data_IF_285434586629
#
_entry.id   IF_285434586629
#
_cell.length_a   1.000
_cell.length_b   1.000
_cell.length_c   1.000
_cell.angle_alpha   90.00
_cell.angle_beta   90.00
_cell.angle_gamma   90.00
#
_symmetry.space_group_name_H-M   'P 1'
#
loop_
_entity.id
_entity.type
_entity.pdbx_description
1 polymer ?
#
# COMPACT_ATOMS: atom_id res chain seq x y z
N UNK A 1 -25.27 47.13 -12.22
CA UNK A 1 -25.27 46.16 -13.23
C UNK A 1 -23.79 45.14 -12.86
N UNK A 2 -24.00 45.05 -11.31
CA UNK A 2 -25.02 43.93 -11.25
C UNK A 2 -24.99 42.29 -11.52
N UNK A 3 -23.85 41.55 -11.13
CA UNK A 3 -24.57 40.16 -10.87
C UNK A 3 -22.88 39.28 -10.09
N UNK A 4 -22.63 39.12 -8.85
CA UNK A 4 -23.11 37.72 -7.91
C UNK A 4 -23.53 36.70 -8.57
N UNK A 5 -23.02 35.56 -8.14
CA UNK A 5 -23.19 34.26 -8.73
C UNK A 5 -22.31 33.55 -9.45
N UNK A 6 -21.59 32.39 -8.67
CA UNK A 6 -22.26 31.57 -7.63
C UNK A 6 -21.04 30.26 -7.64
N UNK A 7 -20.79 30.58 -6.49
CA UNK A 7 -20.27 29.15 -5.70
C UNK A 7 -20.93 28.27 -6.16
N UNK A 8 -20.18 27.74 -7.10
CA UNK A 8 -20.22 26.34 -7.82
C UNK A 8 -19.36 25.20 -7.12
N UNK A 9 -20.03 24.83 -5.92
CA UNK A 9 -20.18 23.52 -4.99
C UNK A 9 -20.63 22.77 -6.67
N UNK A 10 -19.61 22.60 -7.21
CA UNK A 10 -19.72 21.37 -8.03
C UNK A 10 -20.47 19.84 -7.37
N UNK A 11 -21.46 19.71 -7.14
CA UNK A 11 -21.46 18.39 -6.22
C UNK A 11 -20.91 17.60 -7.31
N UNK A 12 -20.18 16.91 -7.19
CA UNK A 12 -19.99 15.40 -6.65
C UNK A 12 -20.30 14.88 -6.24
N UNK A 13 -21.62 13.81 -6.81
CA UNK A 13 -22.67 12.98 -6.31
C UNK A 13 -21.53 11.97 -5.54
N UNK A 14 -20.70 12.84 -4.07
CA UNK A 14 -19.56 12.10 -3.69
C UNK A 14 -19.77 10.71 -3.10
N UNK A 15 -19.89 9.63 -3.48
CA UNK A 15 -20.13 8.55 -3.05
C UNK A 15 -18.61 8.50 -2.41
N UNK A 16 -18.56 9.15 -1.19
CA UNK A 16 -17.44 9.17 -0.13
C UNK A 16 -16.98 7.55 0.21
N UNK A 17 -15.62 6.89 -0.37
CA UNK A 17 -15.85 5.78 -0.49
C UNK A 17 -15.29 6.00 0.94
N UNK A 18 -16.42 4.30 1.60
CA UNK A 18 -16.14 4.16 3.20
C UNK A 18 -15.15 2.98 3.49
N UNK A 19 -14.86 3.03 4.67
CA UNK A 19 -13.83 1.63 5.26
C UNK A 19 -14.30 0.54 4.70
N UNK A 20 -15.65 0.06 4.40
CA UNK A 20 -15.70 -1.06 3.99
C UNK A 20 -15.82 -1.35 2.43
N UNK A 21 -15.13 -0.21 1.81
CA UNK A 21 -15.47 -0.41 0.48
C UNK A 21 -14.16 -0.49 0.36
N UNK A 22 -13.14 0.46 0.88
CA UNK A 22 -11.92 -0.20 0.67
C UNK A 22 -11.52 -1.41 1.21
N UNK A 23 -11.43 -2.12 2.28
CA UNK A 23 -11.87 -3.21 2.98
C UNK A 23 -11.68 -4.33 2.29
N UNK A 24 -12.84 -4.28 1.76
CA UNK A 24 -13.43 -5.15 0.71
C UNK A 24 -13.07 -5.63 -0.36
N UNK A 25 -12.30 -4.17 -0.39
CA UNK A 25 -11.43 -4.26 -1.70
C UNK A 25 -9.81 -5.34 -1.25
N UNK A 26 -9.18 -4.85 -0.10
CA UNK A 26 -8.03 -4.91 0.21
C UNK A 26 -7.97 -6.75 0.45
N UNK A 27 -9.02 -7.27 1.07
CA UNK A 27 -9.54 -8.64 1.50
C UNK A 27 -9.45 -9.56 0.31
N UNK A 28 -9.92 -8.92 -1.06
CA UNK A 28 -10.30 -9.45 -2.33
C UNK A 28 -8.90 -9.96 -2.96
N UNK A 29 -7.92 -8.50 -2.76
CA UNK A 29 -6.13 -8.29 -3.18
C UNK A 29 -5.70 -9.25 -2.56
N UNK A 30 -5.51 -9.52 -1.11
CA UNK A 30 -5.09 -9.72 -0.33
C UNK A 30 -5.21 -12.03 -0.83
N UNK A 31 -6.62 -12.27 -0.94
CA UNK A 31 -6.91 -13.67 -1.20
C UNK A 31 -6.29 -13.77 -2.64
N UNK A 32 -6.21 -12.94 -3.57
CA UNK A 32 -6.02 -13.16 -4.88
C UNK A 32 -3.99 -13.47 -4.80
N UNK A 33 -3.48 -12.62 -4.16
CA UNK A 33 -1.94 -12.76 -3.57
C UNK A 33 -2.03 -14.48 -2.97
N UNK A 34 -2.71 -15.26 -1.87
CA UNK A 34 -2.79 -16.20 -1.61
C UNK A 34 -2.73 -17.18 -2.82
N UNK A 35 -3.95 -17.23 -3.33
CA UNK A 35 -4.52 -18.04 -4.85
C UNK A 35 -2.83 -18.16 -5.79
N UNK A 36 -2.61 -16.68 -5.96
CA UNK A 36 -1.33 -16.92 -7.12
C UNK A 36 -0.12 -17.28 -6.56
N UNK A 37 -0.07 -17.16 -5.09
CA UNK A 37 1.39 -17.74 -4.17
C UNK A 37 1.18 -19.96 -4.40
N UNK A 38 0.02 -19.95 -3.85
CA UNK A 38 -0.70 -21.46 -3.90
C UNK A 38 -0.55 -22.16 -5.32
N UNK A 39 -0.90 -21.42 -6.32
CA UNK A 39 -0.37 -21.95 -8.23
C UNK A 39 1.19 -22.38 -8.51
N UNK A 40 1.14 -23.46 -8.73
CA UNK A 40 2.54 -23.60 -8.19
C UNK A 40 3.16 -24.02 -9.94
N UNK A 41 2.05 -23.42 -11.19
CA UNK A 41 2.79 -23.51 -12.54
C UNK A 41 1.52 -22.72 -13.42
N UNK A 42 1.74 -22.09 -14.29
CA UNK A 42 2.81 -20.97 -14.44
C UNK A 42 3.23 -20.10 -13.32
N UNK A 43 4.14 -19.94 -13.14
CA UNK A 43 4.70 -19.05 -12.25
C UNK A 43 3.71 -17.27 -12.21
N UNK A 44 3.26 -17.26 -11.17
CA UNK A 44 2.72 -15.51 -11.60
C UNK A 44 3.55 -14.45 -12.40
N UNK A 45 3.05 -13.59 -12.95
CA UNK A 45 3.56 -12.33 -13.83
C UNK A 45 4.03 -11.61 -12.70
N UNK A 46 5.57 -11.48 -12.25
CA UNK A 46 6.01 -10.78 -11.68
C UNK A 46 5.55 -9.11 -12.03
N UNK A 47 4.73 -8.73 -13.33
CA UNK A 47 5.14 -7.33 -13.60
C UNK A 47 3.41 -7.07 -12.64
N UNK A 48 2.57 -7.86 -12.88
CA UNK A 48 1.07 -7.83 -12.46
C UNK A 48 1.18 -8.04 -10.97
N UNK A 49 2.00 -9.01 -10.51
CA UNK A 49 2.52 -8.99 -9.11
C UNK A 49 2.77 -7.76 -8.48
N UNK A 50 4.14 -7.42 -9.01
CA UNK A 50 4.20 -5.67 -8.74
C UNK A 50 3.19 -4.98 -8.78
N UNK A 51 2.11 -4.72 -9.70
CA UNK A 51 0.55 -3.82 -9.98
C UNK A 51 0.19 -4.10 -9.00
N UNK A 52 -0.36 -5.52 -8.30
CA UNK A 52 -1.34 -5.78 -7.41
C UNK A 52 -0.53 -5.17 -6.34
N UNK A 53 0.91 -5.42 -5.50
CA UNK A 53 1.53 -5.27 -4.23
C UNK A 53 1.24 -3.82 -4.12
N UNK A 54 1.51 -2.96 -4.96
CA UNK A 54 1.29 -1.46 -5.42
C UNK A 54 0.10 -1.12 -4.79
N UNK A 55 -0.59 -1.39 -5.65
CA UNK A 55 -2.16 -1.40 -5.46
C UNK A 55 -2.94 -1.47 -4.02
N UNK A 56 -2.33 -2.66 -3.30
CA UNK A 56 -2.65 -3.01 -2.16
C UNK A 56 -2.19 -1.75 -0.69
N UNK A 57 -0.60 -1.33 -1.26
CA UNK A 57 -0.17 -0.40 -0.85
C UNK A 57 -0.92 1.34 -1.08
N UNK A 58 -1.40 1.23 -1.50
CA UNK A 58 -2.24 2.58 -1.75
C UNK A 58 -3.81 2.33 -0.94
N UNK A 59 -4.53 1.28 -1.50
CA UNK A 59 -5.40 0.84 -0.18
C UNK A 59 -5.11 0.72 1.15
N UNK A 60 -4.12 0.55 1.33
CA UNK A 60 -3.56 0.58 2.79
C UNK A 60 -3.53 2.08 3.37
N UNK A 61 -2.66 2.97 2.54
CA UNK A 61 -2.42 4.54 3.14
C UNK A 61 -4.31 5.09 2.88
N UNK A 62 -4.71 4.89 1.77
CA UNK A 62 -6.09 5.28 1.81
C UNK A 62 -6.78 5.21 3.19
N UNK A 63 -6.62 3.33 3.81
CA UNK A 63 -7.33 2.93 5.01
C UNK A 63 -6.99 4.27 5.74
N UNK A 64 -5.61 4.48 6.12
CA UNK A 64 -5.15 5.28 7.00
C UNK A 64 -5.78 6.60 7.15
N UNK A 65 -6.18 7.32 6.01
CA UNK A 65 -7.08 8.40 5.79
C UNK A 65 -8.32 8.53 6.34
N UNK A 66 -9.17 7.19 6.44
CA UNK A 66 -10.53 7.12 6.77
C UNK A 66 -10.61 6.53 8.00
N UNK A 67 -11.72 7.20 8.88
CA UNK A 67 -12.06 6.97 9.83
C UNK A 67 -12.53 5.49 10.40
N UNK A 68 -12.14 4.98 11.37
CA UNK A 68 -12.50 3.67 11.72
C UNK A 68 -12.59 3.30 13.21
N UNK A 69 -13.08 2.62 13.55
CA UNK A 69 -13.52 2.18 15.10
C UNK A 69 -12.50 1.20 15.46
N UNK A 70 -12.06 1.09 16.69
CA UNK A 70 -11.23 0.08 17.24
C UNK A 70 -11.00 -1.43 16.46
N UNK A 71 -12.23 -1.65 16.51
CA UNK A 71 -12.49 -3.38 15.48
C UNK A 71 -12.43 -2.92 14.38
N UNK A 72 -12.59 -2.38 13.75
CA UNK A 72 -12.38 -1.61 11.86
C UNK A 72 -10.83 -1.67 12.14
N UNK A 73 -10.15 -1.17 12.97
CA UNK A 73 -8.36 -1.17 12.64
C UNK A 73 -7.47 -2.45 12.83
N UNK A 74 -8.36 -3.05 13.27
CA UNK A 74 -7.83 -4.42 14.46
C UNK A 74 -8.10 -5.36 13.02
N UNK A 75 -9.50 -5.61 12.15
CA UNK A 75 -9.91 -6.26 11.13
C UNK A 75 -8.61 -5.64 10.25
N UNK A 76 -8.93 -4.68 9.83
CA UNK A 76 -7.56 -3.93 8.51
C UNK A 76 -6.17 -4.65 9.13
N UNK A 77 -5.43 -4.55 10.44
CA UNK A 77 -4.77 -4.95 10.59
C UNK A 77 -4.17 -6.37 10.81
N UNK A 78 -4.99 -7.32 11.58
CA UNK A 78 -5.68 -8.77 11.08
C UNK A 78 -5.31 -8.96 9.24
N UNK A 79 -5.79 -8.15 8.29
CA UNK A 79 -5.66 -8.79 7.20
C UNK A 79 -4.10 -8.00 6.33
N UNK A 80 -3.60 -7.18 7.01
CA UNK A 80 -2.32 -6.51 6.34
C UNK A 80 -1.02 -7.86 6.74
N UNK A 81 -1.39 -8.23 7.95
CA UNK A 81 -0.80 -9.59 9.00
C UNK A 81 -0.79 -10.54 8.02
N UNK A 82 -1.90 -11.11 7.39
CA UNK A 82 -2.48 -12.22 6.51
C UNK A 82 -1.46 -11.76 5.21
N UNK A 83 -1.50 -10.71 4.93
CA UNK A 83 -0.73 -10.48 3.79
C UNK A 83 0.90 -11.11 3.59
N UNK A 84 1.19 -10.43 4.86
CA UNK A 84 2.76 -10.35 4.67
C UNK A 84 3.18 -11.45 5.01
N UNK A 85 2.07 -12.48 6.00
CA UNK A 85 3.01 -14.09 6.26
C UNK A 85 2.48 -14.75 4.85
N UNK A 86 2.26 -14.15 3.45
CA UNK A 86 1.94 -14.70 2.28
C UNK A 86 3.48 -14.69 1.75
N UNK A 87 4.52 -13.28 2.55
CA UNK A 87 6.00 -13.21 1.77
C UNK A 87 5.92 -12.85 0.61
N UNK A 88 4.81 -11.88 0.43
CA UNK A 88 5.08 -11.41 -1.44
C UNK A 88 5.76 -10.72 -1.95
N UNK A 89 6.54 -11.11 -2.63
CA UNK A 89 7.61 -10.10 -3.70
C UNK A 89 7.19 -9.95 -4.98
N UNK A 90 7.60 -8.50 -5.35
CA UNK A 90 7.08 -8.10 -6.75
C UNK A 90 8.47 -7.95 -7.48
N UNK A 91 8.54 -6.82 -8.04
CA UNK A 91 9.92 -7.32 -9.40
C UNK A 91 11.32 -6.79 -8.08
N UNK A 92 12.17 -7.66 -8.71
CA UNK A 92 13.64 -7.52 -8.46
C UNK A 92 13.18 -8.21 -6.89
N UNK A 93 12.48 -8.51 -6.22
CA UNK A 93 12.20 -9.43 -5.43
C UNK A 93 12.04 -8.06 -4.01
N UNK A 94 11.64 -7.36 -4.62
CA UNK A 94 11.22 -5.80 -3.33
C UNK A 94 9.98 -6.81 -2.67
N UNK A 95 10.13 -6.76 -1.12
CA UNK A 95 9.11 -7.18 -0.15
C UNK A 95 7.47 -5.43 -0.01
N UNK A 96 6.48 -5.96 0.45
CA UNK A 96 5.71 -4.51 0.51
C UNK A 96 6.49 -3.11 1.45
N UNK A 97 7.74 -3.82 2.11
CA UNK A 97 8.18 -2.62 2.66
C UNK A 97 9.26 -2.04 2.05
N UNK A 98 9.91 -2.49 0.76
CA UNK A 98 10.50 -1.83 -0.01
C UNK A 98 10.06 -0.67 -0.45
N UNK A 99 8.69 -2.04 -0.91
CA UNK A 99 7.89 -0.26 -2.25
C UNK A 99 7.03 0.71 -1.24
N UNK A 100 6.77 0.20 -0.25
CA UNK A 100 6.17 1.34 1.09
C UNK A 100 7.41 2.70 0.95
N UNK A 101 8.52 2.17 0.88
CA UNK A 101 9.74 3.11 0.96
C UNK A 101 10.58 3.83 -0.04
N UNK A 102 10.11 3.06 -1.43
CA UNK A 102 10.05 3.22 -2.70
C UNK A 102 9.45 4.13 -3.42
N UNK A 103 10.48 5.71 -3.64
CA UNK A 103 9.39 6.47 -4.88
C UNK A 103 8.76 6.28 -6.44
N UNK A 104 9.20 5.32 -6.80
CA UNK A 104 8.68 4.50 -7.93
C UNK A 104 7.24 3.81 -7.51
N UNK A 105 7.08 3.73 -5.92
CA UNK A 105 5.99 2.67 -5.92
C UNK A 105 4.41 3.76 -6.26
N UNK A 106 4.72 5.42 -5.92
CA UNK A 106 3.65 6.57 -5.88
C UNK A 106 3.21 6.19 -7.74
N UNK A 107 3.81 5.33 -8.74
CA UNK A 107 3.40 5.48 -10.00
C UNK A 107 2.15 4.65 -10.17
N UNK A 108 1.11 4.33 -9.90
CA UNK A 108 -0.03 3.40 -10.37
C UNK A 108 -0.97 3.98 -11.23
N UNK A 109 -0.60 3.87 -12.59
CA UNK A 109 -1.16 4.33 -13.97
C UNK A 109 -1.37 5.75 -13.69
N UNK A 110 -2.62 6.28 -13.98
CA UNK A 110 -2.05 8.15 -14.55
C UNK A 110 -3.01 8.79 -13.24
N UNK A 111 -3.45 8.01 -12.06
CA UNK A 111 -3.48 8.91 -11.05
C UNK A 111 -2.78 8.27 -9.50
N UNK A 112 -1.83 9.20 -9.06
CA UNK A 112 -1.40 9.28 -7.73
C UNK A 112 -1.74 8.83 -6.67
N UNK A 113 -2.51 7.73 -5.88
CA UNK A 113 -3.46 8.12 -4.79
C UNK A 113 -2.86 8.65 -3.27
N UNK A 114 -1.75 7.99 -3.48
CA UNK A 114 -0.93 8.48 -2.00
C UNK A 114 0.82 8.37 -3.06
N UNK A 115 1.80 9.57 -2.04
CA UNK A 115 3.07 9.32 -2.17
C UNK A 115 3.73 8.68 -1.83
N UNK A 116 4.10 7.93 -2.23
CA UNK A 116 6.04 7.15 -1.57
C UNK A 116 6.55 8.16 -1.42
N UNK A 117 8.03 7.76 -1.09
CA UNK A 117 7.97 6.80 0.56
C UNK A 117 6.91 7.57 1.37
N UNK A 118 5.97 6.61 2.38
CA UNK A 118 4.88 6.89 2.99
C UNK A 118 5.59 6.60 5.02
N UNK A 119 5.27 7.43 5.93
CA UNK A 119 5.46 7.25 6.61
C UNK A 119 4.64 6.41 7.44
N UNK A 120 3.51 7.04 7.47
CA UNK A 120 1.83 6.25 7.87
C UNK A 120 2.24 4.75 7.70
N UNK A 121 2.48 3.96 6.21
CA UNK A 121 2.30 3.04 5.51
C UNK A 121 3.56 2.17 5.92
N UNK A 122 4.74 2.69 5.98
CA UNK A 122 5.45 1.70 6.63
C UNK A 122 5.16 1.65 8.28
N UNK A 123 4.71 2.27 8.91
CA UNK A 123 4.44 2.14 10.72
C UNK A 123 3.50 1.55 10.37
N UNK A 124 2.09 1.44 9.90
CA UNK A 124 1.14 -0.33 10.22
C UNK A 124 1.94 -1.70 9.57
N UNK A 125 2.70 -1.09 8.66
CA UNK A 125 3.45 -2.70 8.01
C UNK A 125 4.08 -2.99 9.00
N UNK A 126 4.84 -2.25 9.95
CA UNK A 126 5.73 -2.61 11.04
C UNK A 126 4.85 -3.33 12.11
N UNK A 127 3.30 -2.24 12.37
CA UNK A 127 3.39 -2.68 13.39
C UNK A 127 2.45 -3.98 13.11
N UNK A 128 2.02 -4.51 12.14
CA UNK A 128 1.72 -5.61 11.34
C UNK A 128 2.69 -6.89 11.27
N UNK A 129 3.89 -6.34 11.81
CA UNK A 129 4.90 -7.46 11.39
C UNK A 129 5.97 -7.96 10.41
N UNK A 130 5.97 -6.83 9.49
CA UNK A 130 6.39 -6.22 8.73
C UNK A 130 8.30 -6.85 8.81
N UNK A 131 8.98 -7.34 7.59
CA UNK A 131 10.04 -8.03 8.32
C UNK A 131 11.41 -6.61 8.12
N UNK A 132 11.98 -6.08 8.45
CA UNK A 132 12.78 -5.29 8.33
C UNK A 132 14.28 -5.81 7.51
N UNK A 133 14.40 -6.62 7.73
CA UNK A 133 15.77 -7.32 7.39
C UNK A 133 15.80 -8.05 6.22
N UNK A 134 14.55 -8.31 5.29
CA UNK A 134 14.27 -8.52 4.01
C UNK A 134 15.14 -8.15 3.00
N UNK A 135 15.94 -8.84 2.04
CA UNK A 135 16.69 -8.35 1.00
C UNK A 135 15.93 -8.81 -0.35
N UNK A 136 16.25 -7.54 -0.99
CA UNK A 136 16.14 -7.50 -2.52
C UNK A 136 16.74 -8.49 -3.36
N UNK A 137 16.71 -8.57 -4.92
CA UNK A 137 18.14 -9.33 -5.81
C UNK A 137 18.82 -8.72 -5.31
N UNK A 138 19.30 -7.29 -5.22
CA UNK A 138 20.75 -6.18 -4.78
C UNK A 138 20.94 -6.53 -3.71
N UNK A 139 20.77 -7.56 -2.55
CA UNK A 139 20.69 -7.54 -1.23
C UNK A 139 20.78 -6.04 -0.59
N UNK A 140 19.69 -5.39 -1.11
CA UNK A 140 19.47 -3.86 -0.27
C UNK A 140 18.28 -4.54 0.51
N UNK A 141 18.01 -4.10 1.97
CA UNK A 141 17.04 -4.16 2.87
C UNK A 141 16.33 -2.94 2.39
N UNK A 142 15.08 -2.82 2.93
CA UNK A 142 14.14 -1.33 3.01
C UNK A 142 14.94 -0.10 3.53
N UNK A 143 15.86 -0.37 4.76
CA UNK A 143 16.51 0.62 4.84
C UNK A 143 17.77 0.82 3.81
N UNK A 144 18.11 0.23 3.03
CA UNK A 144 19.28 1.04 2.10
C UNK A 144 18.30 1.84 1.03
N UNK A 145 17.08 1.70 0.80
CA UNK A 145 16.43 2.11 -0.39
C UNK A 145 15.45 3.23 0.35
N UNK A 146 15.30 3.09 1.52
CA UNK A 146 15.05 4.84 2.21
C UNK A 146 16.07 5.73 2.52
N UNK A 147 17.08 5.32 2.46
CA UNK A 147 18.59 6.25 3.01
C UNK A 147 18.76 6.66 0.78
N UNK A 148 18.47 6.10 0.23
CA UNK A 148 18.73 6.31 -1.40
C UNK A 148 17.49 7.10 -1.69
N UNK A 149 16.18 7.46 -0.96
CA UNK A 149 15.85 8.43 -0.84
C UNK A 149 15.54 9.69 -0.48
N UNK A 150 16.65 8.96 0.44
CA UNK A 150 17.01 10.36 1.83
C UNK A 150 15.75 10.99 2.87
N UNK A 151 15.20 9.73 3.12
CA UNK A 151 13.73 10.10 3.99
C UNK A 151 14.23 9.39 5.35
N UNK A 152 14.57 10.67 6.37
CA UNK A 152 15.34 10.64 7.72
C UNK A 152 14.32 9.86 8.72
N UNK A 153 12.85 10.25 8.26
CA UNK A 153 11.94 9.99 9.17
C UNK A 153 11.31 8.19 9.53
N UNK A 154 11.58 7.88 7.91
CA UNK A 154 11.09 6.28 7.77
C UNK A 154 12.57 5.85 8.05
N UNK A 155 13.82 6.17 7.87
CA UNK A 155 15.46 5.53 8.19
C UNK A 155 15.76 5.19 10.01
N UNK A 156 14.53 6.17 10.49
CA UNK A 156 15.24 6.07 12.36
C UNK A 156 13.33 5.45 12.78
N UNK A 157 12.86 4.85 11.43
CA UNK A 157 11.60 3.83 11.52
C UNK A 157 11.73 2.72 12.04
N UNK A 158 12.88 2.14 10.95
CA UNK A 158 13.14 0.78 10.13
C UNK A 158 14.80 0.42 11.11
#
# INVERSE_FOLDING_TARGET
FSFMLQDRAKGLLGTTVTFDDLMGILCKSVMEIDRAVKQTAPPPDQVQLNKALSIILHLICLLEKVPCSPDQDHFKKQNIYRFLKLHPKGKNNFSPLHLAVDKNTTCVGRYPVCKFPSFQVTAILLECGADVNVRDAEQNSPLHVAALNNHPDIMNLL
#
